data_IF_383878832453
#
_entry.id   IF_383878832453
#
_cell.length_a   1.000
_cell.length_b   1.000
_cell.length_c   1.000
_cell.angle_alpha   90.00
_cell.angle_beta   90.00
_cell.angle_gamma   90.00
#
_symmetry.space_group_name_H-M   'P 1'
#
loop_
_entity.id
_entity.type
_entity.pdbx_description
1 polymer ?
#
# COMPACT_ATOMS: atom_id res chain seq x y z
N UNK A 1 22.85 21.20 72.70
CA UNK A 1 23.47 20.17 72.24
C UNK A 1 23.18 19.15 73.11
N UNK A 2 23.84 17.66 72.85
CA UNK A 2 23.65 17.06 72.00
C UNK A 2 22.14 16.75 71.24
N UNK A 3 21.88 15.70 71.34
CA UNK A 3 22.22 14.24 70.48
C UNK A 3 21.07 13.53 69.96
N UNK A 4 21.16 13.11 68.37
CA UNK A 4 21.49 12.07 68.30
C UNK A 4 20.79 10.36 68.60
N UNK A 5 20.60 9.48 67.39
CA UNK A 5 19.90 8.34 67.57
C UNK A 5 18.30 7.96 67.00
N UNK A 6 18.04 7.82 65.63
CA UNK A 6 17.95 6.67 64.82
C UNK A 6 16.91 5.82 65.40
N UNK A 7 16.37 4.92 64.33
CA UNK A 7 16.52 4.59 63.18
C UNK A 7 15.21 3.99 62.21
N UNK A 8 14.75 4.42 61.09
CA UNK A 8 14.24 3.54 60.19
C UNK A 8 13.10 3.30 60.28
N UNK A 9 12.44 4.21 59.30
CA UNK A 9 10.73 3.31 59.02
C UNK A 9 10.57 3.44 57.51
N UNK A 10 9.89 2.79 56.58
CA UNK A 10 9.65 3.27 55.05
C UNK A 10 8.68 3.88 54.47
N UNK A 11 8.42 4.71 53.65
CA UNK A 11 7.25 4.76 52.78
C UNK A 11 7.73 5.75 51.30
N UNK A 12 7.49 4.33 50.51
CA UNK A 12 7.90 4.66 49.31
C UNK A 12 6.66 5.50 48.23
N UNK A 13 6.57 5.99 47.78
CA UNK A 13 6.23 6.40 46.34
C UNK A 13 6.84 7.66 45.54
N UNK A 14 6.96 6.67 44.45
CA UNK A 14 7.88 7.68 43.46
C UNK A 14 6.63 8.44 42.74
N UNK A 15 7.00 9.86 42.11
CA UNK A 15 6.47 10.01 41.45
C UNK A 15 7.36 10.95 40.49
N UNK A 16 8.08 9.66 39.82
CA UNK A 16 8.62 9.76 38.67
C UNK A 16 7.84 10.84 37.57
N UNK A 17 7.89 12.50 37.41
CA UNK A 17 6.83 12.62 36.41
C UNK A 17 7.50 12.28 34.85
N UNK A 18 7.01 11.13 34.30
CA UNK A 18 7.29 11.18 33.15
C UNK A 18 6.49 11.98 31.95
N UNK A 19 8.00 13.09 32.18
CA UNK A 19 7.66 13.95 30.93
C UNK A 19 7.10 13.49 29.31
N UNK A 20 6.24 14.16 28.96
CA UNK A 20 5.12 13.62 27.61
C UNK A 20 6.33 13.12 26.82
N UNK A 21 6.31 12.31 26.40
CA UNK A 21 6.92 11.85 24.91
C UNK A 21 6.40 11.60 24.23
N UNK A 22 5.45 12.58 23.78
CA UNK A 22 4.93 13.43 22.69
C UNK A 22 6.30 13.09 21.32
N UNK A 23 6.62 11.78 21.36
CA UNK A 23 7.20 11.48 19.74
C UNK A 23 6.10 11.43 18.28
N UNK A 24 5.11 12.16 18.54
CA UNK A 24 4.50 12.56 17.22
C UNK A 24 5.89 13.07 15.96
N UNK A 25 6.79 11.63 15.67
CA UNK A 25 7.90 11.19 14.57
C UNK A 25 6.97 11.52 13.59
N UNK A 26 6.47 12.80 12.94
CA UNK A 26 6.11 13.07 11.60
C UNK A 26 6.97 12.46 10.57
N UNK A 27 6.65 11.54 10.32
CA UNK A 27 8.02 10.63 9.40
C UNK A 27 7.72 11.45 8.23
N UNK A 28 8.79 11.51 7.68
CA UNK A 28 9.40 12.88 6.63
C UNK A 28 8.93 12.78 5.83
N UNK A 29 8.96 13.33 4.77
CA UNK A 29 8.30 13.32 3.04
C UNK A 29 9.63 12.89 2.55
N UNK A 30 9.21 11.93 1.89
CA UNK A 30 10.22 10.78 1.22
C UNK A 30 9.91 9.66 0.51
N UNK A 31 10.93 8.74 -0.10
CA UNK A 31 10.74 7.83 -1.36
C UNK A 31 11.21 6.51 -0.21
N UNK A 32 9.97 5.39 -0.15
CA UNK A 32 10.52 4.06 0.57
C UNK A 32 10.05 2.47 -0.27
N UNK A 33 10.51 1.62 -0.39
CA UNK A 33 10.62 0.31 -0.39
C UNK A 33 10.26 -0.74 -0.02
N UNK A 34 10.01 -1.69 -0.89
CA UNK A 34 10.11 -3.34 -0.18
C UNK A 34 9.28 -4.10 -1.24
N UNK A 35 9.14 -5.29 -0.49
CA UNK A 35 8.39 -6.46 -1.18
C UNK A 35 7.67 -7.07 -0.19
N UNK A 36 6.24 -7.21 -1.29
CA UNK A 36 4.99 -8.35 -0.45
C UNK A 36 4.86 -9.84 -1.34
N UNK A 37 4.10 -10.68 -0.46
CA UNK A 37 3.58 -11.86 -1.66
C UNK A 37 2.06 -11.37 -1.30
N UNK A 38 1.27 -11.94 -2.40
CA UNK A 38 -0.29 -12.46 -1.97
C UNK A 38 -0.36 -13.42 -3.06
N UNK A 39 -0.50 -14.49 -3.13
CA UNK A 39 -1.14 -16.02 -3.55
C UNK A 39 0.51 -16.05 -4.36
N UNK A 40 0.31 -15.78 -5.26
CA UNK A 40 1.61 -16.53 -6.40
C UNK A 40 2.08 -15.22 -7.00
N UNK A 41 1.37 -14.18 -6.57
CA UNK A 41 1.89 -12.57 -6.88
C UNK A 41 3.47 -12.43 -6.35
N UNK A 42 4.90 -12.12 -6.76
CA UNK A 42 5.83 -11.68 -6.51
C UNK A 42 5.98 -9.92 -6.51
N UNK A 43 5.98 -9.11 -5.21
CA UNK A 43 5.62 -7.83 -5.71
C UNK A 43 6.67 -7.31 -5.07
N UNK A 44 7.65 -6.60 -5.67
CA UNK A 44 8.35 -5.30 -5.67
C UNK A 44 7.52 -4.07 -5.65
N UNK A 45 7.67 -2.80 -4.49
CA UNK A 45 7.11 -1.91 -4.37
C UNK A 45 7.95 -0.81 -4.22
N UNK A 46 7.59 0.72 -4.63
CA UNK A 46 8.17 1.64 -3.96
C UNK A 46 6.71 2.81 -3.80
N UNK A 47 6.33 3.49 -2.64
CA UNK A 47 5.85 4.20 -2.07
C UNK A 47 6.49 5.25 -1.73
N UNK A 48 5.51 6.60 -2.06
CA UNK A 48 5.92 7.93 -2.08
C UNK A 48 5.26 8.57 -0.26
N UNK A 49 5.70 9.20 0.41
CA UNK A 49 5.25 9.95 1.40
C UNK A 49 5.19 11.26 1.55
N UNK A 50 4.15 12.09 1.93
CA UNK A 50 4.05 13.79 1.98
C UNK A 50 3.34 13.62 2.92
N UNK A 51 3.56 14.81 4.07
CA UNK A 51 3.07 15.17 5.39
C UNK A 51 2.90 13.80 6.17
N UNK A 52 3.58 12.68 6.30
CA UNK A 52 3.29 11.62 7.05
C UNK A 52 1.92 10.57 6.38
N UNK A 53 1.38 11.35 5.33
CA UNK A 53 0.73 10.12 4.43
C UNK A 53 1.46 9.61 3.27
N UNK A 54 0.89 8.05 3.33
CA UNK A 54 1.31 7.69 1.54
C UNK A 54 0.75 8.12 0.79
N UNK A 55 0.86 8.75 -0.35
CA UNK A 55 0.18 9.01 -1.36
C UNK A 55 0.33 8.58 -2.38
N UNK A 56 1.33 8.08 -2.90
CA UNK A 56 1.10 7.23 -4.44
C UNK A 56 2.07 5.57 -4.11
N UNK A 57 1.72 4.48 -4.41
CA UNK A 57 2.17 3.27 -4.53
C UNK A 57 2.38 3.24 -5.82
N UNK A 58 3.68 2.18 -6.34
CA UNK A 58 4.04 1.71 -7.65
C UNK A 58 4.93 0.57 -7.38
N UNK A 59 4.23 -0.63 -7.84
CA UNK A 59 4.54 -2.37 -7.76
C UNK A 59 4.90 -3.11 -9.26
N UNK A 60 5.78 -3.60 -8.78
CA UNK A 60 6.16 -4.59 -10.53
C UNK A 60 6.41 -5.93 -9.84
N UNK A 61 5.43 -6.45 -9.96
CA UNK A 61 4.84 -8.02 -10.34
C UNK A 61 5.34 -8.99 -11.28
N UNK A 62 5.53 -9.88 -10.70
CA UNK A 62 5.81 -11.35 -11.73
C UNK A 62 5.16 -12.24 -11.14
N UNK A 63 4.05 -13.42 -11.92
CA UNK A 63 3.82 -14.15 -11.83
C UNK A 63 4.52 -15.52 -12.84
N UNK A 64 5.75 -16.05 -12.17
CA UNK A 64 6.29 -16.54 -12.49
C UNK A 64 7.20 -16.45 -13.23
N UNK A 65 6.80 -16.95 -14.69
CA UNK A 65 7.94 -16.66 -16.02
C UNK A 65 6.70 -16.09 -16.83
N UNK A 66 5.60 -16.05 -16.76
CA UNK A 66 4.58 -16.02 -18.21
C UNK A 66 3.82 -15.10 -17.80
N UNK A 67 3.48 -14.09 -16.66
CA UNK A 67 3.43 -12.38 -16.61
C UNK A 67 3.79 -11.63 -15.92
N UNK A 68 3.51 -10.39 -16.15
CA UNK A 68 4.29 -9.02 -15.35
C UNK A 68 3.01 -8.42 -15.17
N UNK A 69 2.88 -7.73 -14.18
CA UNK A 69 2.22 -6.37 -14.19
C UNK A 69 3.08 -5.46 -13.43
N UNK A 70 2.59 -3.87 -13.69
CA UNK A 70 2.76 -2.69 -12.95
C UNK A 70 1.66 -2.29 -12.48
N UNK A 71 1.38 -1.63 -11.50
CA UNK A 71 0.38 -1.30 -10.94
C UNK A 71 0.86 0.29 -10.75
N UNK A 72 -0.03 1.03 -10.71
CA UNK A 72 0.41 2.30 -10.16
C UNK A 72 -0.88 2.86 -9.14
N UNK A 73 -1.23 3.33 -8.04
CA UNK A 73 -1.86 2.78 -6.92
C UNK A 73 -1.99 4.61 -5.88
N UNK A 74 -2.90 5.80 -6.18
CA UNK A 74 -2.94 7.17 -5.89
C UNK A 74 -3.81 7.05 -4.75
N UNK A 75 -3.74 7.80 -3.64
CA UNK A 75 -4.33 8.08 -2.69
C UNK A 75 -4.43 9.31 -1.76
N UNK A 76 -5.83 9.65 -1.11
CA UNK A 76 -5.84 11.45 -0.47
C UNK A 76 -4.64 10.86 0.83
N UNK A 77 -4.92 11.83 1.28
CA UNK A 77 -4.10 11.95 2.84
C UNK A 77 -4.45 10.56 3.93
N UNK A 78 -5.77 10.54 3.97
CA UNK A 78 -6.80 9.66 4.86
C UNK A 78 -6.03 8.09 4.25
N UNK A 79 -6.06 8.07 2.97
CA UNK A 79 -5.70 7.09 2.71
C UNK A 79 -6.97 6.11 1.34
N UNK A 80 -8.06 7.13 1.13
CA UNK A 80 -8.70 6.93 0.29
C UNK A 80 -8.67 6.77 -0.99
N UNK A 81 -8.55 5.66 -1.97
CA UNK A 81 -8.12 5.60 -3.08
C UNK A 81 -8.73 5.72 -3.95
N UNK A 82 -7.78 7.07 -5.23
CA UNK A 82 -8.03 8.24 -5.81
C UNK A 82 -7.62 7.14 -7.58
N UNK A 83 -6.76 6.52 -7.62
CA UNK A 83 -6.23 6.33 -8.66
C UNK A 83 -6.29 5.16 -8.72
N UNK A 84 -6.46 3.85 -9.59
CA UNK A 84 -5.83 2.69 -9.66
C UNK A 84 -5.58 2.85 -11.33
N UNK A 85 -4.29 2.32 -11.93
CA UNK A 85 -3.79 2.08 -12.73
C UNK A 85 -2.81 0.85 -12.92
N UNK A 86 -3.59 -0.32 -13.87
CA UNK A 86 -2.70 -1.02 -13.67
C UNK A 86 -2.23 -1.64 -15.32
N UNK A 87 -1.30 -2.13 -15.83
CA UNK A 87 -0.40 -2.60 -17.05
C UNK A 87 -0.09 -4.19 -16.98
N UNK A 88 -0.69 -5.12 -17.57
CA UNK A 88 -0.59 -7.03 -16.97
C UNK A 88 0.16 -6.80 -19.01
N UNK A 89 0.81 -7.57 -19.07
CA UNK A 89 1.57 -8.52 -20.04
C UNK A 89 1.93 -9.59 -19.92
N UNK A 90 0.87 -10.87 -20.25
CA UNK A 90 0.55 -12.03 -19.94
C UNK A 90 0.71 -12.99 -21.22
N UNK A 91 0.83 -13.90 -21.24
CA UNK A 91 0.99 -15.41 -21.91
C UNK A 91 -0.16 -15.80 -22.53
N UNK A 92 -0.97 -15.57 -23.49
CA UNK A 92 -2.79 -16.43 -23.37
C UNK A 92 -2.28 -17.08 -24.00
N UNK A 93 -2.78 -18.33 -23.24
CA UNK A 93 -3.34 -19.64 -23.81
C UNK A 93 -4.52 -19.62 -24.33
N UNK A 94 -5.04 -20.78 -25.91
CA UNK A 94 -6.03 -20.24 -26.16
C UNK A 94 -5.61 -21.79 -27.18
N UNK A 95 -6.76 -22.48 -27.39
CA UNK A 95 -7.01 -23.83 -28.18
C UNK A 95 -6.74 -24.06 -29.92
N UNK A 96 -7.46 -22.21 -30.13
CA UNK A 96 -7.62 -22.33 -31.74
C UNK A 96 -6.01 -21.37 -32.08
N UNK A 97 -5.20 -20.86 -31.73
CA UNK A 97 -4.37 -20.25 -31.90
C UNK A 97 -3.30 -20.30 -30.95
N UNK A 98 -1.73 -20.22 -31.79
CA UNK A 98 -0.50 -20.14 -31.19
C UNK A 98 -0.48 -19.40 -29.59
N UNK A 99 -0.16 -19.69 -28.74
CA UNK A 99 -0.21 -18.91 -27.45
C UNK A 99 1.01 -17.91 -27.90
N UNK A 100 0.54 -16.70 -27.61
CA UNK A 100 1.74 -15.26 -27.19
C UNK A 100 1.31 -13.96 -26.23
N UNK A 101 2.00 -13.44 -26.12
CA UNK A 101 1.86 -11.90 -24.94
C UNK A 101 0.35 -11.42 -25.78
N UNK A 102 -0.61 -11.01 -24.65
CA UNK A 102 -1.54 -10.06 -24.70
C UNK A 102 -1.33 -9.05 -23.43
N UNK A 103 -1.68 -7.70 -24.01
CA UNK A 103 -1.75 -6.65 -22.81
C UNK A 103 -2.56 -6.68 -22.78
N UNK A 104 -2.62 -6.23 -21.07
CA UNK A 104 -4.15 -6.40 -20.40
C UNK A 104 -4.19 -4.57 -19.60
N UNK A 105 -4.79 -3.59 -20.06
CA UNK A 105 -4.32 -2.20 -19.34
C UNK A 105 -6.04 -1.55 -18.26
N UNK A 106 -6.09 -1.41 -17.49
CA UNK A 106 -7.28 -0.79 -16.65
C UNK A 106 -6.76 0.11 -15.74
N UNK A 107 -7.49 1.40 -16.30
CA UNK A 107 -7.48 2.51 -15.15
C UNK A 107 -9.00 2.82 -14.74
N UNK A 108 -9.23 2.97 -13.36
CA UNK A 108 -9.66 3.39 -12.90
C UNK A 108 -9.59 5.21 -11.90
N UNK A 109 -10.50 5.75 -11.86
CA UNK A 109 -10.63 6.91 -11.04
C UNK A 109 -11.85 7.04 -10.09
N UNK A 110 -11.11 7.62 -9.33
CA UNK A 110 -12.44 7.01 -8.06
C UNK A 110 -13.26 8.22 -7.51
N UNK A 111 -14.00 8.90 -6.96
CA UNK A 111 -14.56 10.02 -6.48
C UNK A 111 -15.41 9.49 -4.58
N UNK A 112 -14.52 9.46 -3.70
CA UNK A 112 -14.69 8.67 -2.90
C UNK A 112 -15.05 7.19 -2.99
N UNK A 113 -16.28 6.52 -2.88
CA UNK A 113 -16.81 5.26 -2.73
C UNK A 113 -17.33 5.13 -4.35
N UNK A 114 -17.35 6.20 -5.13
CA UNK A 114 -17.73 5.77 -6.59
C UNK A 114 -16.62 5.75 -7.27
N UNK A 115 -16.92 5.05 -8.43
CA UNK A 115 -16.03 4.95 -9.93
C UNK A 115 -16.11 6.61 -10.56
N UNK A 116 -15.84 7.62 -10.85
CA UNK A 116 -15.96 8.38 -11.63
C UNK A 116 -14.93 8.22 -13.40
N UNK A 117 -14.02 7.54 -13.14
CA UNK A 117 -13.92 6.72 -14.66
C UNK A 117 -12.98 5.57 -14.62
N UNK A 118 -13.80 4.53 -15.48
CA UNK A 118 -13.43 3.41 -15.85
C UNK A 118 -12.89 3.01 -16.92
N UNK A 119 -11.65 2.12 -17.21
CA UNK A 119 -11.33 2.19 -18.73
C UNK A 119 -10.34 0.95 -18.85
N UNK A 120 -10.91 -0.18 -19.53
CA UNK A 120 -10.23 -0.79 -19.82
C UNK A 120 -9.79 -1.65 -21.59
N UNK A 121 -8.58 -1.89 -21.76
CA UNK A 121 -7.81 -1.60 -23.11
C UNK A 121 -7.60 -3.29 -23.20
N UNK A 122 -7.83 -3.98 -24.27
CA UNK A 122 -6.82 -5.25 -24.45
C UNK A 122 -6.49 -5.58 -25.65
N UNK A 123 -5.31 -5.80 -25.64
CA UNK A 123 -3.97 -5.67 -27.45
C UNK A 123 -4.77 -4.01 -27.78
N UNK A 124 -4.86 -2.81 -27.09
CA UNK A 124 -5.27 -1.53 -27.39
C UNK A 124 -6.91 -1.31 -27.57
N UNK A 125 -7.12 -2.49 -27.48
CA UNK A 125 -8.89 -2.00 -28.01
C UNK A 125 -9.90 -2.17 -26.71
N UNK A 126 -10.62 -1.42 -26.57
CA UNK A 126 -11.63 -1.29 -25.37
C UNK A 126 -12.61 -2.47 -25.32
N UNK A 127 -12.48 -2.84 -23.98
CA UNK A 127 -13.50 -3.78 -23.53
C UNK A 127 -13.93 -3.89 -22.22
N UNK A 128 -14.87 -3.91 -21.97
CA UNK A 128 -15.83 -4.26 -20.51
C UNK A 128 -15.02 -4.97 -19.83
N UNK A 129 -15.16 -3.82 -18.71
CA UNK A 129 -14.57 -3.99 -17.34
C UNK A 129 -15.55 -4.55 -16.35
N UNK A 130 -15.11 -5.62 -15.39
CA UNK A 130 -16.26 -6.07 -15.08
C UNK A 130 -16.20 -5.90 -14.14
N UNK A 131 -17.04 -5.73 -13.06
CA UNK A 131 -17.40 -5.19 -11.55
C UNK A 131 -16.48 -5.54 -10.89
N UNK A 132 -15.99 -7.17 -10.61
CA UNK A 132 -15.11 -7.82 -10.02
C UNK A 132 -13.96 -7.15 -9.93
N UNK A 133 -13.26 -6.82 -11.10
CA UNK A 133 -12.34 -6.36 -11.34
C UNK A 133 -11.80 -4.85 -10.13
N UNK A 134 -12.83 -4.22 -10.43
CA UNK A 134 -12.73 -2.43 -9.47
C UNK A 134 -12.98 -3.18 -8.17
N UNK A 135 -13.33 -4.61 -7.60
CA UNK A 135 -13.47 -4.93 -6.47
C UNK A 135 -12.48 -5.66 -6.09
N UNK A 136 -11.40 -6.05 -6.94
CA UNK A 136 -10.10 -6.63 -6.87
C UNK A 136 -9.17 -5.38 -6.62
N UNK A 137 -9.87 -4.07 -7.65
CA UNK A 137 -8.72 -2.95 -7.26
C UNK A 137 -8.77 -2.29 -5.95
N UNK A 138 -9.89 -2.44 -5.79
CA UNK A 138 -9.69 -1.56 -3.93
C UNK A 138 -9.15 -2.69 -2.70
N UNK A 139 -9.31 -3.79 -2.75
CA UNK A 139 -8.52 -4.21 -1.75
C UNK A 139 -7.51 -4.50 -2.03
N UNK A 140 -6.98 -5.16 -3.09
CA UNK A 140 -5.37 -4.82 -3.45
C UNK A 140 -4.71 -3.19 -2.95
N UNK A 141 -5.71 -2.34 -3.49
CA UNK A 141 -5.23 -1.00 -2.59
C UNK A 141 -5.11 -0.76 -1.66
N UNK A 142 -6.23 -1.41 -0.44
CA UNK A 142 -6.10 -1.77 1.23
C UNK A 142 -5.13 -2.50 1.61
N UNK A 143 -4.43 -3.37 0.95
CA UNK A 143 -3.95 -4.29 1.32
C UNK A 143 -2.33 -4.03 1.34
N UNK A 144 -2.03 -3.04 -0.11
CA UNK A 144 -0.65 -2.25 -0.30
C UNK A 144 -0.87 -1.42 0.19
N UNK A 145 -1.81 -0.18 0.90
CA UNK A 145 -1.62 0.92 1.58
C UNK A 145 -1.45 0.59 3.10
N UNK A 146 -1.78 -0.94 3.86
CA UNK A 146 -1.84 -1.30 4.58
C UNK A 146 -0.27 -1.86 4.97
N UNK A 147 0.36 -2.98 3.87
CA UNK A 147 2.02 -3.07 3.38
C UNK A 147 2.18 -1.36 3.72
N UNK A 148 2.63 -0.71 2.81
CA UNK A 148 3.33 0.72 2.78
C UNK A 148 3.25 1.45 4.05
N UNK A 149 1.90 1.21 4.79
CA UNK A 149 2.05 2.26 6.24
C UNK A 149 2.85 0.87 7.25
N UNK A 150 2.75 0.00 7.60
CA UNK A 150 3.96 -0.78 7.97
C UNK A 150 5.26 -0.54 7.75
N UNK A 151 5.36 -0.19 6.91
CA UNK A 151 6.92 -0.14 6.70
C UNK A 151 7.76 1.19 7.21
N UNK A 152 9.22 1.09 7.44
CA UNK A 152 9.64 2.25 8.07
C UNK A 152 9.65 3.87 6.57
#
# INVERSE_FOLDING_TARGET
>A
MPAIGATHGAGATDSTGSGARDVTSSTPAGTFSGQWQDGDEQIAWRADRTDGAVTQITEAVTFGADARVTRQLQFTREGTLLVFHEIRTQTMQSPDRTPGPMEVQVTLAFAGDSVSRSEKLVDGKPTTLRSFEIDYARRHAEQALAVARRSP
#
